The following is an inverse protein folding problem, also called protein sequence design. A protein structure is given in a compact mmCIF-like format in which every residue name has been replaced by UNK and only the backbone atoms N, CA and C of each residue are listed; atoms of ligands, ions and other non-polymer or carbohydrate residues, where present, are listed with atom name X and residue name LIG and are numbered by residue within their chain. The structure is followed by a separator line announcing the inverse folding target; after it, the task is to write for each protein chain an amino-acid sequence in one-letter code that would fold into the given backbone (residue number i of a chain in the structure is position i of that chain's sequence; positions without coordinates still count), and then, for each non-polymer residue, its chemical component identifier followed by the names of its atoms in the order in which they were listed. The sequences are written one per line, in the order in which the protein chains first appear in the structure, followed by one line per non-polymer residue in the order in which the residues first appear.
data_IF_285842055020
#
_entry.id   IF_285842055020
#
_cell.length_a   1.000
_cell.length_b   1.000
_cell.length_c   1.000
_cell.angle_alpha   90.00
_cell.angle_beta   90.00
_cell.angle_gamma   90.00
#
_symmetry.space_group_name_H-M   'P 1'
#
loop_
_entity.id
_entity.type
_entity.pdbx_description
1 polymer ?
#
# COMPACT_ATOMS: atom_id res chain seq x y z
N UNK A 1 -16.71 23.32 -5.63
CA UNK A 1 -16.80 23.45 -4.39
C UNK A 1 -17.08 21.72 -3.59
N UNK A 2 -17.20 20.77 -4.83
CA UNK A 2 -16.55 19.44 -4.23
C UNK A 2 -15.09 19.04 -3.84
N UNK A 3 -14.69 19.85 -4.56
CA UNK A 3 -13.31 19.77 -4.77
C UNK A 3 -12.57 19.59 -3.23
N UNK A 4 -13.60 20.30 -2.19
CA UNK A 4 -13.28 20.81 -0.78
C UNK A 4 -13.65 19.29 0.09
N UNK A 5 -14.51 18.55 -0.79
CA UNK A 5 -14.67 17.26 0.12
C UNK A 5 -13.44 16.17 -0.07
N UNK A 6 -12.44 16.46 -1.13
CA UNK A 6 -11.63 15.40 -1.46
C UNK A 6 -10.53 15.23 -0.13
N UNK A 7 -10.66 15.74 1.01
CA UNK A 7 -9.98 15.72 1.68
C UNK A 7 -10.81 14.63 3.04
N UNK A 8 -11.85 14.50 3.13
CA UNK A 8 -12.88 13.88 3.97
C UNK A 8 -13.07 12.55 3.16
N UNK A 9 -13.16 12.40 2.26
CA UNK A 9 -13.03 10.94 1.54
C UNK A 9 -11.96 9.99 1.42
N UNK A 10 -10.63 10.75 1.97
CA UNK A 10 -9.52 10.35 2.21
C UNK A 10 -9.29 9.82 3.91
N UNK A 11 -10.33 10.93 4.56
CA UNK A 11 -10.71 10.73 6.06
C UNK A 11 -11.36 9.46 6.22
N UNK A 12 -12.24 9.29 5.38
CA UNK A 12 -13.28 8.13 5.83
C UNK A 12 -12.57 6.59 5.50
N UNK A 13 -11.97 6.70 4.54
CA UNK A 13 -11.13 5.50 4.50
C UNK A 13 -9.61 5.60 3.63
N UNK A 14 -8.69 5.91 4.46
CA UNK A 14 -7.21 6.56 4.09
C UNK A 14 -6.30 5.30 2.80
N UNK A 15 -6.91 4.37 3.33
CA UNK A 15 -6.11 2.85 2.26
C UNK A 15 -7.28 2.90 1.21
N UNK A 16 -8.82 2.73 0.82
CA UNK A 16 -9.73 2.84 0.13
C UNK A 16 -9.84 3.81 -0.87
N UNK A 17 -9.84 5.48 0.05
CA UNK A 17 -10.00 6.05 -1.07
C UNK A 17 -9.47 6.62 -2.05
N UNK A 18 -7.64 6.47 -1.75
CA UNK A 18 -7.25 6.10 -2.85
C UNK A 18 -7.55 5.04 -4.11
N UNK A 19 -8.35 4.19 -4.47
CA UNK A 19 -8.28 3.51 -5.17
C UNK A 19 -10.00 3.63 -5.66
N UNK A 20 -10.75 4.13 -4.82
CA UNK A 20 -12.19 4.35 -5.44
C UNK A 20 -12.05 6.00 -6.35
N UNK A 21 -11.41 7.10 -6.02
CA UNK A 21 -11.34 8.28 -6.74
C UNK A 21 -10.74 7.30 -8.37
N UNK A 22 -9.88 6.88 -8.10
CA UNK A 22 -9.45 6.49 -9.76
C UNK A 22 -10.58 5.18 -10.47
N UNK A 23 -11.27 4.26 -9.15
CA UNK A 23 -12.31 3.62 -9.88
C UNK A 23 -13.18 4.30 -10.49
N UNK A 24 -13.96 5.39 -9.80
CA UNK A 24 -14.99 6.40 -10.07
C UNK A 24 -14.72 7.09 -11.38
N UNK A 25 -13.34 7.21 -11.77
CA UNK A 25 -13.25 8.35 -12.71
C UNK A 25 -12.98 7.59 -13.98
N UNK A 26 -12.33 6.34 -13.54
CA UNK A 26 -12.69 5.27 -14.90
C UNK A 26 -13.57 4.70 -14.87
N UNK A 27 -14.65 4.52 -13.58
CA UNK A 27 -16.56 4.63 -14.80
C UNK A 27 -16.97 5.37 -15.35
N UNK A 28 -16.46 6.47 -14.95
CA UNK A 28 -17.26 7.76 -15.35
C UNK A 28 -17.00 8.10 -16.54
N UNK A 29 -15.53 7.75 -17.60
CA UNK A 29 -15.07 8.18 -18.36
C UNK A 29 -14.60 7.29 -19.38
N UNK A 30 -14.67 6.18 -19.04
CA UNK A 30 -14.28 4.81 -19.72
C UNK A 30 -14.79 4.88 -21.23
N UNK A 31 -16.19 5.29 -21.40
CA UNK A 31 -16.79 5.19 -22.40
C UNK A 31 -16.53 6.32 -23.89
N UNK A 32 -15.73 7.39 -23.12
CA UNK A 32 -15.13 8.15 -23.51
C UNK A 32 -14.45 8.40 -24.46
N UNK A 33 -13.23 6.83 -24.31
CA UNK A 33 -12.41 7.09 -25.47
C UNK A 33 -11.45 5.54 -25.05
N UNK A 34 -10.87 5.16 -26.07
CA UNK A 34 -10.21 3.40 -25.82
C UNK A 34 -8.73 3.74 -24.67
N UNK A 35 -8.27 5.21 -25.05
CA UNK A 35 -7.07 5.40 -24.42
C UNK A 35 -7.18 5.91 -23.01
N UNK A 36 -8.28 6.63 -22.76
CA UNK A 36 -8.72 6.44 -21.17
C UNK A 36 -9.41 5.18 -20.15
N UNK A 37 -9.92 4.40 -21.55
CA UNK A 37 -10.05 3.09 -20.79
C UNK A 37 -8.53 2.28 -20.48
N UNK A 38 -7.86 2.11 -21.26
CA UNK A 38 -6.73 1.63 -21.27
C UNK A 38 -5.85 2.41 -19.90
N UNK A 39 -5.42 3.33 -19.69
CA UNK A 39 -4.93 4.23 -19.05
C UNK A 39 -5.51 4.06 -17.63
N UNK A 40 -7.07 4.25 -17.49
CA UNK A 40 -7.93 3.86 -16.12
C UNK A 40 -7.61 2.73 -15.86
N UNK A 41 -7.16 1.68 -16.67
CA UNK A 41 -6.81 0.50 -16.15
C UNK A 41 -5.43 0.07 -15.89
N UNK A 42 -4.22 0.84 -16.06
CA UNK A 42 -3.42 0.43 -15.95
C UNK A 42 -3.44 1.14 -14.78
N UNK A 43 -3.64 2.64 -14.41
CA UNK A 43 -3.86 3.26 -12.92
C UNK A 43 -4.45 2.12 -11.70
N UNK A 44 -5.45 1.63 -12.15
CA UNK A 44 -6.30 0.75 -11.19
C UNK A 44 -5.49 -0.77 -11.07
N UNK A 45 -4.96 -1.17 -11.87
CA UNK A 45 -4.12 -2.27 -11.56
C UNK A 45 -3.12 -2.33 -11.03
N UNK A 46 -1.84 -0.89 -11.25
CA UNK A 46 -1.29 0.02 -10.37
C UNK A 46 -0.93 -0.39 -8.98
N UNK A 47 -2.74 0.79 -8.76
CA UNK A 47 -3.10 1.22 -7.27
C UNK A 47 -3.29 0.14 -6.61
N UNK A 48 -4.14 -1.28 -7.36
CA UNK A 48 -4.40 -2.25 -6.59
C UNK A 48 -2.99 -3.57 -5.85
N UNK A 49 -2.26 -3.45 -7.18
CA UNK A 49 -1.42 -4.25 -6.83
C UNK A 49 -0.46 -3.70 -5.46
N UNK A 50 -0.21 -1.85 -5.05
CA UNK A 50 0.61 -1.52 -4.41
C UNK A 50 -0.48 -2.06 -3.26
N UNK A 51 -1.51 -1.51 -3.30
CA UNK A 51 -2.26 -1.96 -2.19
C UNK A 51 -2.05 -3.53 -1.55
N UNK A 52 -1.57 -4.61 -2.50
CA UNK A 52 -1.96 -6.22 -2.67
C UNK A 52 -0.25 -6.13 -1.41
N UNK A 53 0.48 -5.62 -2.25
CA UNK A 53 1.84 -5.56 -1.78
C UNK A 53 1.82 -5.31 -0.50
N UNK A 54 1.45 -3.39 -0.12
CA UNK A 54 0.73 -3.51 1.51
C UNK A 54 0.24 -4.21 2.52
N UNK A 55 -0.75 -5.11 1.87
CA UNK A 55 -1.25 -6.17 2.40
C UNK A 55 -0.64 -7.08 3.05
N UNK A 56 -0.27 -7.51 1.92
CA UNK A 56 0.82 -8.80 2.45
C UNK A 56 2.25 -8.38 3.25
N UNK A 57 3.12 -7.20 3.33
CA UNK A 57 4.10 -6.80 3.96
C UNK A 57 3.32 -7.00 5.53
N UNK A 58 2.16 -6.14 5.32
CA UNK A 58 1.62 -5.92 6.62
C UNK A 58 1.66 -7.05 7.69
N UNK A 59 0.87 -8.23 6.88
CA UNK A 59 0.09 -9.46 7.22
C UNK A 59 2.00 -10.26 7.60
N UNK A 60 2.74 -10.02 7.35
CA UNK A 60 4.02 -10.42 7.63
C UNK A 60 4.53 -9.88 9.03
N UNK A 61 4.46 -8.23 8.80
CA UNK A 61 4.65 -7.70 9.87
C UNK A 61 3.70 -7.85 11.37
N UNK A 62 2.38 -8.38 11.40
CA UNK A 62 1.86 -8.85 12.13
C UNK A 62 1.99 -9.99 12.70
N UNK A 63 2.19 -11.15 11.66
CA UNK A 63 3.00 -12.63 12.20
C UNK A 63 4.07 -12.00 13.00
N UNK A 64 4.77 -11.51 12.24
CA UNK A 64 6.33 -11.35 12.96
C UNK A 64 6.44 -10.59 14.71
N UNK A 65 5.31 -9.70 14.60
CA UNK A 65 4.72 -8.92 16.06
C UNK A 65 4.02 -9.97 16.89
N UNK A 66 3.79 -10.92 16.23
CA UNK A 66 2.69 -11.54 17.07
C UNK A 66 3.81 -12.73 17.71
N UNK A 67 4.60 -13.05 17.19
CA UNK A 67 5.34 -14.26 17.63
C UNK A 67 6.23 -13.40 18.62
N UNK A 68 6.83 -12.14 18.85
CA UNK A 68 7.94 -11.70 19.93
C UNK A 68 7.09 -11.64 20.86
N UNK A 69 5.78 -10.76 20.64
CA UNK A 69 4.58 -11.09 22.09
C UNK A 69 4.17 -12.02 22.70
N UNK A 70 3.91 -13.26 21.60
CA UNK A 70 3.70 -14.86 22.40
C UNK A 70 5.32 -15.16 23.02
N UNK A 71 6.19 -14.99 22.22
CA UNK A 71 7.68 -15.37 22.96
C UNK A 71 8.14 -14.76 24.06
N UNK A 72 7.53 -13.48 24.25
CA UNK A 72 7.80 -12.27 25.30
C UNK A 72 6.77 -12.72 26.87
N UNK A 73 5.53 -13.29 26.21
CA UNK A 73 4.48 -13.87 27.35
C UNK A 73 5.07 -15.57 27.86
N UNK A 74 4.91 -16.11 26.67
CA UNK A 74 5.74 -17.43 26.99
C UNK A 74 6.80 -17.77 28.42
N UNK A 75 7.92 -16.81 27.97
CA UNK A 75 9.68 -16.14 28.66
C UNK A 75 9.00 -15.91 30.02
N UNK A 76 7.92 -15.09 30.33
CA UNK A 76 7.77 -14.77 31.34
C UNK A 76 7.24 -15.76 32.27
N UNK A 77 6.08 -16.72 31.75
CA UNK A 77 5.44 -17.79 32.38
C UNK A 77 6.20 -18.58 32.77
N UNK A 78 7.13 -18.95 31.99
CA UNK A 78 8.32 -19.93 32.21
C UNK A 78 9.25 -19.87 33.15
N UNK A 79 9.36 -18.71 33.76
CA UNK A 79 10.11 -18.08 34.81
C UNK A 79 11.51 -17.98 34.28
N UNK A 80 11.94 -17.86 32.68
CA UNK A 80 12.54 -17.20 32.24
C UNK A 80 12.53 -15.33 31.29
N UNK A 81 11.93 -14.86 32.29
CA UNK A 81 11.84 -13.55 32.01
C UNK A 81 13.11 -12.56 31.04
N UNK A 82 14.01 -12.61 30.88
CA UNK A 82 15.29 -12.42 30.21
C UNK A 82 15.16 -13.27 28.82
N UNK A 83 15.17 -14.42 28.71
CA UNK A 83 14.47 -14.74 27.35
C UNK A 83 12.80 -14.29 26.67
N UNK A 84 12.44 -14.06 27.54
CA UNK A 84 10.72 -13.28 27.03
C UNK A 84 11.04 -11.82 26.76
N UNK A 85 11.97 -11.12 27.22
CA UNK A 85 12.44 -9.93 27.28
C UNK A 85 12.87 -9.61 25.44
N UNK A 86 13.80 -10.69 25.48
CA UNK A 86 15.33 -10.96 24.42
C UNK A 86 13.49 -11.14 23.09
N UNK A 87 12.92 -12.27 23.31
CA UNK A 87 11.90 -12.77 22.20
C UNK A 87 11.25 -11.54 21.83
N UNK A 88 10.54 -10.19 23.11
CA UNK A 88 9.92 -9.16 22.60
C UNK A 88 10.63 -7.94 21.90
N UNK A 89 11.37 -7.56 22.95
CA UNK A 89 12.65 -6.41 22.32
C UNK A 89 13.00 -7.12 20.87
N UNK A 90 14.09 -7.97 20.71
CA UNK A 90 14.06 -8.32 19.45
C UNK A 90 13.44 -8.28 18.20
N UNK A 91 11.95 -9.10 18.27
CA UNK A 91 11.33 -8.57 17.45
C UNK A 91 11.30 -7.30 17.05
N UNK A 92 10.67 -6.24 18.32
CA UNK A 92 10.15 -5.02 17.89
C UNK A 92 11.68 -4.58 17.40
N UNK A 93 12.37 -4.45 17.71
CA UNK A 93 14.04 -3.80 16.87
C UNK A 93 13.66 -4.56 15.63
N UNK A 94 13.80 -5.79 15.43
CA UNK A 94 13.51 -6.19 13.60
C UNK A 94 12.45 -5.52 13.29
N UNK A 95 11.26 -4.86 13.86
CA UNK A 95 10.21 -4.17 12.97
C UNK A 95 10.61 -2.88 12.67
N UNK A 96 11.47 -1.89 13.30
CA UNK A 96 11.95 -0.90 13.09
C UNK A 96 13.42 -0.68 11.88
N UNK A 97 13.81 -1.95 12.24
CA UNK A 97 15.31 -2.58 11.23
C UNK A 97 14.77 -2.63 9.63
N UNK A 98 13.81 -3.46 9.62
CA UNK A 98 13.09 -3.92 8.16
C UNK A 98 12.13 -3.70 7.91
N UNK A 99 10.84 -3.40 8.67
CA UNK A 99 9.55 -3.35 8.25
C UNK A 99 9.40 -2.07 8.19
N UNK A 100 9.90 -0.74 8.75
CA UNK A 100 9.68 0.21 8.39
C UNK A 100 10.65 0.83 7.20
N UNK A 101 11.70 0.90 6.99
CA UNK A 101 12.38 1.22 5.64
C UNK A 101 11.44 0.56 4.55
N UNK A 102 10.91 -0.45 4.39
CA UNK A 102 10.36 -1.23 3.58
C UNK A 102 9.18 -0.31 3.26
N UNK A 103 8.42 -0.21 4.21
CA UNK A 103 7.42 0.87 4.28
C UNK A 103 7.15 2.35 3.89
N UNK A 104 8.13 2.44 3.71
CA UNK A 104 8.55 4.28 3.49
C UNK A 104 9.07 3.70 2.04
N UNK A 105 9.27 2.51 1.39
CA UNK A 105 9.79 2.87 0.18
C UNK A 105 8.39 2.50 -0.40
N UNK A 106 7.38 1.58 0.33
CA UNK A 106 6.20 1.49 -0.22
C UNK A 106 5.29 2.29 -0.33
N UNK A 107 5.47 3.40 0.10
CA UNK A 107 5.04 4.72 0.41
C UNK A 107 5.55 5.72 -0.65
N UNK A 108 6.67 5.57 -0.63
CA UNK A 108 6.94 6.59 -1.83
C UNK A 108 7.45 6.43 -3.22
N UNK A 109 8.44 4.86 -3.34
CA UNK A 109 8.36 4.85 -4.69
C UNK A 109 6.96 5.05 -5.55
N UNK A 110 6.13 4.17 -4.99
CA UNK A 110 4.88 4.04 -5.89
C UNK A 110 4.32 5.58 -6.33
N UNK A 111 4.14 6.74 -5.07
CA UNK A 111 3.67 8.12 -5.44
C UNK A 111 4.71 8.58 -6.75
N UNK A 112 6.22 8.65 -6.50
CA UNK A 112 7.13 8.38 -8.33
C UNK A 112 6.71 8.25 -9.35
N UNK A 113 6.09 6.97 -8.93
CA UNK A 113 5.69 6.06 -10.40
C UNK A 113 4.28 6.89 -10.79
N UNK A 114 3.60 7.34 -9.91
CA UNK A 114 2.09 8.27 -10.25
C UNK A 114 2.55 9.42 -10.66
N UNK A 115 3.61 10.37 -9.91
CA UNK A 115 3.78 11.58 -10.50
C UNK A 115 4.25 11.07 -12.15
N UNK A 116 5.08 10.69 -12.25
CA UNK A 116 5.71 9.94 -13.37
C UNK A 116 5.02 9.94 -14.69
N UNK A 117 3.54 8.98 -14.21
CA UNK A 117 2.37 8.81 -14.97
C UNK A 117 1.76 9.58 -15.20
N UNK A 118 1.21 10.60 -14.57
CA UNK A 118 0.70 11.59 -14.96
C UNK A 118 1.43 12.60 -15.88
N UNK A 119 2.60 12.87 -15.82
CA UNK A 119 3.21 13.47 -16.54
C UNK A 119 3.44 13.28 -17.87
N UNK A 120 3.69 11.70 -18.09
CA UNK A 120 3.67 10.87 -19.78
C UNK A 120 2.38 11.09 -20.03
N UNK A 121 1.14 10.66 -19.34
CA UNK A 121 -0.42 10.72 -19.88
C UNK A 121 -0.42 12.21 -20.03
N UNK A 122 -0.49 13.23 -19.49
CA UNK A 122 -0.59 14.49 -20.19
C UNK A 122 0.10 15.30 -21.70
N UNK A 123 1.08 14.13 -21.59
CA UNK A 123 2.22 14.36 -22.68
C UNK A 123 1.25 13.86 -24.17
N UNK A 124 0.10 13.18 -23.72
CA UNK A 124 -0.45 12.53 -24.73
C UNK A 124 0.37 10.80 -24.75
N UNK A 125 1.15 10.32 -24.01
CA UNK A 125 1.91 8.69 -24.39
C UNK A 125 1.53 8.07 -23.07
N UNK A 126 1.43 6.52 -23.62
CA UNK A 126 0.92 5.77 -22.82
C UNK A 126 1.90 5.72 -21.84
N UNK A 127 1.50 5.64 -20.52
CA UNK A 127 2.60 5.01 -19.39
C UNK A 127 1.91 3.40 -18.71
N UNK A 128 3.24 2.69 -18.40
CA UNK A 128 3.15 1.06 -18.40
C UNK A 128 3.50 1.59 -16.65
N UNK A 129 2.54 1.60 -15.22
CA UNK A 129 3.21 1.39 -14.38
C UNK A 129 4.27 0.17 -13.86
N UNK A 130 5.67 0.63 -13.61
CA UNK A 130 6.05 -0.32 -12.92
C UNK A 130 5.62 -1.18 -11.98
N UNK A 131 5.80 -2.98 -11.16
CA UNK A 131 5.66 -3.63 -9.95
C UNK A 131 4.01 -3.55 -10.67
N UNK A 132 3.24 -3.56 -11.96
CA UNK A 132 2.22 -3.92 -11.72
C UNK A 132 1.50 -5.35 -11.91
N UNK A 133 0.43 -5.96 -11.52
CA UNK A 133 -0.36 -7.26 -11.88
C UNK A 133 -1.27 -6.30 -12.39
N UNK A 134 -1.82 -7.17 -13.99
CA UNK A 134 -2.98 -6.76 -14.40
C UNK A 134 -4.34 -7.72 -13.75
N UNK A 135 -4.97 -7.24 -12.79
CA UNK A 135 -6.47 -7.17 -12.49
C UNK A 135 -7.38 -7.52 -13.73
N UNK A 136 -7.33 -6.15 -14.21
CA UNK A 136 -8.01 -5.56 -15.40
C UNK A 136 -7.52 -5.94 -16.42
N UNK A 137 -8.07 -6.63 -17.53
CA UNK A 137 -7.98 -6.71 -18.83
C UNK A 137 -8.72 -6.12 -20.09
#
# INVERSE_FOLDING_TARGET
MVTHLSPLADLLLPTLGGLLGPLLAWLIYRDRSRSLDLQGKEVLNFRLSMWLYGLVVGAVAFIAFSLGLLGGAVGAAAGSPDLGAFAFLGTFASFFLFFLPILVVLGIVPFIFMIVGVIRASSGQHYRYPLTIRFLR
#
